data_IF_716163407275
#
_entry.id   IF_716163407275
#
_cell.length_a   1.000
_cell.length_b   1.000
_cell.length_c   1.000
_cell.angle_alpha   90.00
_cell.angle_beta   90.00
_cell.angle_gamma   90.00
#
_symmetry.space_group_name_H-M   'P 1'
#
loop_
_entity.id
_entity.type
_entity.pdbx_description
1 polymer ?
#
# COMPACT_ATOMS: atom_id res chain seq x y z
N UNK A 1 27.23 17.24 -47.51
CA UNK A 1 26.24 15.79 -46.91
C UNK A 1 25.54 16.03 -48.29
N UNK A 2 24.77 15.18 -48.44
CA UNK A 2 23.63 14.83 -49.11
C UNK A 2 22.65 14.47 -48.33
N UNK A 3 21.32 15.20 -49.02
CA UNK A 3 19.96 14.23 -48.06
C UNK A 3 19.91 12.79 -47.82
N UNK A 4 20.15 11.66 -48.45
CA UNK A 4 20.91 10.54 -47.45
C UNK A 4 21.56 10.01 -46.54
N UNK A 5 22.86 11.17 -46.79
CA UNK A 5 23.75 10.60 -45.38
C UNK A 5 23.24 11.87 -44.04
N UNK A 6 22.22 12.78 -44.39
CA UNK A 6 21.66 13.54 -43.40
C UNK A 6 20.77 12.89 -42.64
N UNK A 7 19.68 11.83 -43.56
CA UNK A 7 19.42 11.18 -42.76
C UNK A 7 19.51 10.10 -41.91
N UNK A 8 21.08 9.40 -42.72
CA UNK A 8 21.61 8.32 -41.68
C UNK A 8 22.01 9.06 -40.46
N UNK A 9 22.73 9.93 -40.43
CA UNK A 9 23.30 10.88 -39.51
C UNK A 9 22.67 10.78 -38.37
N UNK A 10 21.35 11.47 -39.04
CA UNK A 10 20.28 11.60 -37.86
C UNK A 10 19.09 10.11 -37.02
N UNK A 11 19.34 9.13 -38.18
CA UNK A 11 18.70 8.14 -37.51
C UNK A 11 19.60 7.80 -36.28
N UNK A 12 20.74 7.45 -37.17
CA UNK A 12 21.98 7.27 -35.78
C UNK A 12 21.87 7.49 -34.49
N UNK A 13 21.35 9.07 -34.66
CA UNK A 13 21.51 10.02 -33.41
C UNK A 13 20.44 9.47 -32.50
N UNK A 14 18.94 9.38 -33.41
CA UNK A 14 18.05 8.99 -32.79
C UNK A 14 18.34 7.98 -32.31
N UNK A 15 18.90 6.60 -32.70
CA UNK A 15 19.12 5.08 -32.00
C UNK A 15 19.71 5.30 -30.88
N UNK A 16 20.93 6.07 -30.75
CA UNK A 16 22.09 6.39 -29.72
C UNK A 16 20.90 7.02 -28.36
N UNK A 17 20.40 7.98 -28.62
CA UNK A 17 19.02 8.38 -27.60
C UNK A 17 18.19 8.13 -27.25
N UNK A 18 17.67 7.12 -28.13
CA UNK A 18 16.53 5.62 -27.80
C UNK A 18 17.45 5.15 -26.53
N UNK A 19 18.75 4.42 -26.96
CA UNK A 19 19.01 3.54 -26.53
C UNK A 19 19.55 4.11 -24.92
N UNK A 20 20.31 5.38 -25.21
CA UNK A 20 20.11 6.14 -23.89
C UNK A 20 19.41 5.73 -22.71
N UNK A 21 17.94 6.39 -22.90
CA UNK A 21 16.80 6.61 -22.94
C UNK A 21 16.64 5.12 -21.80
N UNK A 22 16.52 4.09 -22.61
CA UNK A 22 16.40 2.85 -22.67
C UNK A 22 17.03 2.19 -20.90
N UNK A 23 18.54 2.58 -21.39
CA UNK A 23 19.56 2.42 -20.80
C UNK A 23 19.12 2.91 -19.32
N UNK A 24 18.77 4.35 -18.74
CA UNK A 24 18.74 4.92 -18.05
C UNK A 24 17.01 4.87 -17.26
N UNK A 25 16.37 3.72 -18.43
CA UNK A 25 14.97 3.63 -17.38
C UNK A 25 15.07 2.51 -16.82
N UNK A 26 16.14 1.20 -17.59
CA UNK A 26 16.36 -0.22 -16.86
C UNK A 26 17.32 -0.12 -15.41
N UNK A 27 18.07 0.67 -15.28
CA UNK A 27 19.27 1.10 -14.37
C UNK A 27 18.26 1.65 -13.46
N UNK A 28 17.65 2.56 -13.69
CA UNK A 28 16.28 3.56 -12.29
C UNK A 28 15.67 2.31 -12.15
N UNK A 29 15.21 1.03 -13.22
CA UNK A 29 14.34 0.42 -12.41
C UNK A 29 14.85 -0.48 -11.79
N UNK A 30 15.86 -0.70 -11.65
CA UNK A 30 16.85 -1.91 -11.11
C UNK A 30 16.96 -1.54 -9.76
N UNK A 31 17.28 0.06 -9.55
CA UNK A 31 17.78 0.80 -8.05
C UNK A 31 16.51 0.75 -7.26
N UNK A 32 15.36 1.10 -8.04
CA UNK A 32 13.90 1.44 -7.43
C UNK A 32 13.78 -0.14 -6.92
N UNK A 33 13.45 -1.18 -7.92
CA UNK A 33 13.20 -2.51 -7.11
C UNK A 33 13.87 -2.89 -6.03
N UNK A 34 15.33 -2.92 -6.02
CA UNK A 34 16.08 -3.24 -5.29
C UNK A 34 16.17 -2.37 -3.41
N UNK A 35 15.84 -1.27 -4.06
CA UNK A 35 15.42 -0.33 -2.52
C UNK A 35 14.17 -0.96 -1.97
N UNK A 36 12.91 -0.95 -2.62
CA UNK A 36 11.43 -1.78 -2.42
C UNK A 36 11.84 -3.14 -1.90
N UNK A 37 12.87 -3.41 -2.08
CA UNK A 37 12.91 -5.01 -1.97
C UNK A 37 13.44 -5.32 0.16
N UNK A 38 14.45 -4.16 0.39
CA UNK A 38 14.80 -3.57 1.54
C UNK A 38 13.59 -3.32 2.16
N UNK A 39 12.54 -2.34 2.19
CA UNK A 39 12.11 -1.16 2.84
C UNK A 39 10.51 -1.94 2.87
N UNK A 40 10.05 -2.67 1.91
CA UNK A 40 8.79 -2.92 1.48
C UNK A 40 8.16 -4.13 2.97
N UNK A 41 8.93 -4.81 3.48
CA UNK A 41 8.20 -5.81 4.31
C UNK A 41 7.86 -4.64 5.54
N UNK A 42 8.72 -3.82 6.10
CA UNK A 42 8.73 -2.87 7.42
C UNK A 42 7.36 -2.14 6.73
N UNK A 43 7.24 -1.84 5.45
CA UNK A 43 6.04 -0.60 5.42
C UNK A 43 4.90 -1.86 5.36
N UNK A 44 4.64 -2.63 4.95
CA UNK A 44 3.63 -3.58 4.87
C UNK A 44 3.13 -3.83 6.15
N UNK A 45 3.81 -4.30 7.30
CA UNK A 45 3.76 -4.19 8.69
C UNK A 45 3.39 -3.32 9.71
N UNK A 46 3.83 -1.93 9.20
CA UNK A 46 3.17 -0.85 9.91
C UNK A 46 2.08 -0.64 9.28
N UNK A 47 1.69 -0.75 8.07
CA UNK A 47 0.48 -0.42 7.83
C UNK A 47 -0.72 -1.41 7.97
N UNK A 48 -0.09 -2.51 8.19
CA UNK A 48 -1.42 -3.81 8.71
C UNK A 48 -1.51 -3.32 10.14
N UNK A 49 -0.38 -3.27 10.91
CA UNK A 49 -0.76 -3.05 12.29
C UNK A 49 -1.67 -1.71 12.43
N UNK A 50 -1.19 -0.15 11.74
CA UNK A 50 -2.28 0.50 11.60
C UNK A 50 -3.43 0.22 11.24
N UNK A 51 -4.13 -0.99 10.23
CA UNK A 51 -5.82 -0.84 9.66
C UNK A 51 -5.55 -1.56 10.52
N UNK A 52 -5.39 -2.84 11.89
CA UNK A 52 -5.83 -3.36 12.77
C UNK A 52 -6.09 -2.07 13.80
N UNK A 53 -5.31 -1.29 14.33
CA UNK A 53 -5.56 -0.42 15.33
C UNK A 53 -6.50 0.51 15.02
N UNK A 54 -6.77 0.59 13.78
CA UNK A 54 -8.24 1.88 13.21
C UNK A 54 -9.42 0.90 13.24
N UNK A 55 -9.26 -0.09 13.06
CA UNK A 55 -10.20 -1.45 13.13
C UNK A 55 -10.88 -1.92 14.19
N UNK A 56 -10.07 -1.63 15.51
CA UNK A 56 -10.73 -1.96 16.68
C UNK A 56 -11.05 0.06 17.17
N UNK A 57 -10.72 0.78 16.48
CA UNK A 57 -11.52 1.39 17.21
C UNK A 57 -10.35 2.53 18.26
N UNK A 58 -9.34 1.99 17.84
CA UNK A 58 -8.03 2.30 18.95
C UNK A 58 -8.35 1.60 20.13
N UNK A 59 -7.51 2.41 21.04
CA UNK A 59 -7.53 1.79 22.44
C UNK A 59 -9.03 2.44 23.08
N UNK A 60 -9.64 1.33 23.61
CA UNK A 60 -10.75 1.12 24.71
C UNK A 60 -11.80 2.29 24.28
N UNK A 61 -12.18 2.03 22.56
CA UNK A 61 -13.44 2.74 21.78
C UNK A 61 -14.75 2.63 23.25
N UNK A 62 -15.82 3.20 23.20
CA UNK A 62 -16.82 3.32 24.27
C UNK A 62 -17.93 2.96 23.31
N UNK A 63 -18.48 1.63 23.93
CA UNK A 63 -19.94 1.26 22.50
C UNK A 63 -21.29 2.16 23.68
N UNK A 64 -21.75 2.76 22.63
CA UNK A 64 -22.89 3.45 23.36
C UNK A 64 -23.91 2.74 24.08
N UNK A 65 -24.33 2.19 24.75
CA UNK A 65 -25.52 1.03 25.01
C UNK A 65 -26.79 1.46 24.45
N UNK A 66 -27.03 2.71 24.11
CA UNK A 66 -28.12 3.04 23.61
C UNK A 66 -28.47 2.97 22.00
N UNK A 67 -27.22 2.64 21.36
CA UNK A 67 -27.29 2.49 19.83
C UNK A 67 -25.50 1.48 19.60
N UNK A 68 -26.44 0.49 19.73
CA UNK A 68 -25.35 -0.63 19.49
C UNK A 68 -25.12 -0.78 17.85
N UNK A 69 -25.24 0.30 17.20
CA UNK A 69 -24.86 0.42 15.63
C UNK A 69 -23.51 0.77 15.99
N UNK A 70 -22.81 1.53 16.71
CA UNK A 70 -21.60 2.16 16.88
C UNK A 70 -20.79 2.49 17.98
N UNK A 71 -19.85 2.67 17.74
CA UNK A 71 -19.03 2.51 18.83
C UNK A 71 -18.30 4.34 19.19
N UNK A 72 -17.95 4.83 20.25
CA UNK A 72 -17.45 6.00 20.25
C UNK A 72 -15.94 6.40 20.32
N UNK A 73 -15.45 7.21 19.84
CA UNK A 73 -13.67 6.98 19.30
C UNK A 73 -13.55 8.15 20.24
N UNK A 74 -12.83 7.55 21.69
CA UNK A 74 -11.83 8.22 22.50
C UNK A 74 -10.79 8.38 22.83
N UNK A 75 -10.35 7.37 21.61
CA UNK A 75 -8.74 7.34 21.66
C UNK A 75 -8.22 8.74 21.03
N UNK A 76 -7.31 9.49 21.77
CA UNK A 76 -6.39 11.02 21.61
C UNK A 76 -5.96 10.88 20.32
N UNK A 77 -5.00 9.05 19.84
CA UNK A 77 -4.41 9.48 18.39
C UNK A 77 -5.09 9.63 17.19
N UNK A 78 -6.90 9.52 17.64
CA UNK A 78 -7.57 9.20 16.22
C UNK A 78 -8.79 9.68 16.73
N UNK A 79 -9.71 10.13 17.42
CA UNK A 79 -10.65 10.72 18.33
C UNK A 79 -11.22 11.82 17.28
N UNK A 80 -10.39 12.03 16.08
CA UNK A 80 -10.78 13.36 15.47
C UNK A 80 -11.22 13.13 13.62
N UNK A 81 -11.48 13.41 12.74
CA UNK A 81 -11.27 12.49 11.49
C UNK A 81 -10.04 13.06 11.22
N UNK A 82 -9.79 14.20 11.05
CA UNK A 82 -8.28 14.90 11.07
C UNK A 82 -6.96 13.55 11.59
N UNK A 83 -7.14 13.52 13.05
CA UNK A 83 -5.99 12.98 13.51
C UNK A 83 -6.05 11.16 12.37
N UNK A 84 -7.70 10.97 13.04
CA UNK A 84 -7.42 9.93 12.23
C UNK A 84 -6.62 9.67 10.36
N UNK A 85 -7.49 10.19 10.14
CA UNK A 85 -6.28 10.57 8.51
C UNK A 85 -5.36 10.47 8.50
N UNK A 86 -4.86 11.23 9.42
CA UNK A 86 -3.20 11.95 9.77
C UNK A 86 -2.10 11.02 10.13
N UNK A 87 -3.20 9.80 11.37
CA UNK A 87 -2.35 8.30 11.65
C UNK A 87 -2.02 7.53 10.22
N UNK A 88 -3.23 7.36 9.50
CA UNK A 88 -3.65 6.45 8.51
C UNK A 88 -2.33 6.87 7.44
N UNK A 89 -2.15 8.34 6.62
CA UNK A 89 -0.91 9.20 5.65
C UNK A 89 0.42 8.69 6.65
N UNK A 90 0.15 8.32 7.67
CA UNK A 90 1.72 7.49 7.71
C UNK A 90 2.37 6.30 6.93
N UNK A 91 1.67 5.65 6.18
CA UNK A 91 1.62 4.58 5.54
C UNK A 91 0.45 4.65 4.18
N UNK A 92 -0.64 5.13 4.02
CA UNK A 92 -1.31 5.24 3.25
C UNK A 92 -1.52 6.68 2.05
N UNK A 93 -1.85 6.75 1.03
CA UNK A 93 -2.20 7.75 0.10
C UNK A 93 -3.04 8.81 0.94
N UNK A 94 -3.53 9.40 0.87
CA UNK A 94 -4.65 10.50 1.17
C UNK A 94 -6.07 9.51 0.88
N UNK A 95 -6.23 9.50 -0.58
CA UNK A 95 -7.34 9.08 -0.68
C UNK A 95 -7.18 7.18 -0.55
N UNK A 96 -6.48 6.07 -0.25
CA UNK A 96 -6.66 4.77 0.54
C UNK A 96 -6.87 5.44 2.19
N UNK A 97 -6.44 6.51 2.85
CA UNK A 97 -6.78 6.46 3.71
C UNK A 97 -8.05 6.83 4.14
N UNK A 98 -8.63 8.11 3.25
CA UNK A 98 -9.86 8.06 3.15
C UNK A 98 -10.91 6.89 3.18
N UNK A 99 -10.45 5.92 2.04
CA UNK A 99 -11.29 4.49 1.34
C UNK A 99 -11.43 4.07 3.07
N UNK A 100 -10.20 3.95 3.04
CA UNK A 100 -10.34 2.94 4.80
C UNK A 100 -11.32 3.30 6.19
N UNK A 101 -11.29 4.69 5.95
CA UNK A 101 -12.24 5.57 7.07
C UNK A 101 -13.43 5.52 6.32
N UNK A 102 -13.58 5.15 5.18
CA UNK A 102 -15.41 5.02 4.47
C UNK A 102 -15.91 3.49 4.57
N UNK A 103 -14.51 2.48 4.69
CA UNK A 103 -14.71 0.69 4.49
C UNK A 103 -15.25 0.81 5.67
N UNK A 104 -15.05 1.23 7.19
CA UNK A 104 -14.97 0.69 8.45
C UNK A 104 -15.96 1.66 8.72
N UNK A 105 -16.68 2.65 8.19
CA UNK A 105 -18.20 3.26 8.27
C UNK A 105 -17.69 4.91 9.45
N UNK A 106 -16.19 5.52 9.91
CA UNK A 106 -16.03 6.21 10.18
C UNK A 106 -16.71 7.57 9.78
N UNK A 107 -17.77 8.20 10.94
CA UNK A 107 -18.83 9.25 10.97
C UNK A 107 -18.19 9.92 12.28
N UNK A 108 -18.39 11.78 11.45
CA UNK A 108 -18.13 12.59 12.80
C UNK A 108 -19.48 12.77 12.56
N UNK A 109 -20.38 12.82 14.18
CA UNK A 109 -21.43 13.42 14.53
C UNK A 109 -21.20 14.54 16.00
N UNK A 110 -21.98 15.57 15.63
CA UNK A 110 -21.61 16.94 17.05
C UNK A 110 -20.21 17.36 17.19
N UNK A 111 -18.91 16.84 16.51
CA UNK A 111 -17.89 16.88 17.03
C UNK A 111 -16.95 16.13 17.30
N UNK A 112 -17.69 14.92 17.72
CA UNK A 112 -17.22 13.90 17.95
C UNK A 112 -17.51 12.76 16.78
N UNK A 113 -16.04 11.56 16.70
CA UNK A 113 -16.18 10.31 15.97
C UNK A 113 -16.57 9.05 16.36
N UNK A 114 -17.28 8.81 15.69
CA UNK A 114 -18.05 7.14 15.57
C UNK A 114 -17.68 6.17 14.72
N UNK A 115 -17.52 5.13 15.09
CA UNK A 115 -17.27 3.87 14.05
C UNK A 115 -18.51 2.81 14.40
N UNK A 116 -18.69 2.30 12.66
CA UNK A 116 -19.55 1.24 12.50
C UNK A 116 -19.17 0.24 13.97
N UNK A 117 -19.95 -0.45 14.52
CA UNK A 117 -19.71 -1.66 15.18
C UNK A 117 -19.44 -3.00 14.45
N UNK A 118 -18.48 -3.40 14.25
CA UNK A 118 -18.05 -4.71 13.23
C UNK A 118 -16.59 -5.65 13.61
N UNK A 119 -16.99 -6.61 13.52
CA UNK A 119 -15.93 -7.22 13.79
C UNK A 119 -14.70 -7.59 12.51
N UNK A 120 -13.64 -7.20 12.84
CA UNK A 120 -12.28 -7.46 11.62
C UNK A 120 -12.03 -8.85 11.74
N UNK A 121 -11.57 -9.59 10.86
CA UNK A 121 -10.54 -10.76 10.90
C UNK A 121 -10.05 -10.57 10.19
N UNK A 122 -8.49 -11.11 10.83
CA UNK A 122 -7.02 -11.25 9.42
C UNK A 122 -6.41 -12.75 9.93
N UNK A 123 -7.11 -12.76 8.51
CA UNK A 123 -6.46 -14.71 8.19
C UNK A 123 -5.26 -15.13 7.70
N UNK A 124 -4.61 -13.85 7.36
CA UNK A 124 -3.07 -14.23 6.80
C UNK A 124 -2.05 -14.16 7.95
N UNK A 125 -1.44 -15.31 7.68
CA UNK A 125 0.36 -15.33 8.32
C UNK A 125 0.97 -14.31 7.64
N UNK A 126 1.29 -13.26 8.04
CA UNK A 126 2.32 -12.53 7.15
C UNK A 126 3.82 -12.33 7.55
N UNK A 127 3.73 -13.19 9.07
CA UNK A 127 5.28 -13.89 9.26
C UNK A 127 5.78 -14.93 8.40
N UNK A 128 5.35 -15.11 7.59
CA UNK A 128 5.36 -16.38 6.45
C UNK A 128 5.02 -15.54 5.12
N UNK A 129 5.20 -14.29 5.12
CA UNK A 129 4.43 -14.10 3.76
C UNK A 129 6.18 -13.72 3.33
N UNK A 130 5.81 -14.14 1.85
CA UNK A 130 7.59 -14.27 0.75
C UNK A 130 6.95 -13.21 -0.44
N UNK A 131 7.90 -12.49 -0.55
CA UNK A 131 7.79 -11.27 -2.07
C UNK A 131 7.92 -12.54 -3.48
N UNK A 132 6.73 -12.28 -4.02
CA UNK A 132 7.17 -12.75 -5.23
C UNK A 132 7.61 -12.16 -6.41
N UNK A 133 7.03 -10.76 -6.73
CA UNK A 133 7.70 -10.28 -7.47
C UNK A 133 7.23 -8.63 -6.71
N UNK A 134 8.11 -7.62 -7.48
CA UNK A 134 8.75 -5.93 -7.47
C UNK A 134 8.17 -5.54 -9.17
N UNK A 135 7.35 -5.07 -9.23
CA UNK A 135 6.98 -4.25 -10.70
C UNK A 135 6.94 -2.86 -10.52
N UNK A 136 7.96 -2.30 -11.25
CA UNK A 136 8.53 -0.90 -10.99
C UNK A 136 7.87 -0.45 -12.00
N UNK A 137 7.59 1.47 -12.18
CA UNK A 137 7.30 2.14 -13.02
C UNK A 137 7.80 3.35 -12.78
N UNK A 138 8.87 3.54 -13.23
CA UNK A 138 10.00 4.34 -13.20
C UNK A 138 9.59 6.18 -13.07
N UNK A 139 8.81 5.90 -14.14
CA UNK A 139 8.42 7.28 -14.91
C UNK A 139 6.94 7.93 -14.00
N UNK A 140 6.78 7.09 -13.30
CA UNK A 140 5.02 7.49 -12.40
C UNK A 140 6.09 7.14 -10.76
N UNK A 141 7.12 6.93 -10.89
CA UNK A 141 7.63 6.58 -9.71
C UNK A 141 6.76 5.66 -8.96
N UNK A 142 5.80 4.22 -9.54
CA UNK A 142 5.24 3.67 -8.64
C UNK A 142 5.66 2.64 -8.71
N UNK A 143 5.08 1.76 -7.60
CA UNK A 143 5.19 0.06 -7.49
C UNK A 143 3.94 -0.98 -7.63
N UNK A 144 4.15 -2.23 -8.19
CA UNK A 144 2.99 -3.04 -8.02
C UNK A 144 3.69 -4.33 -6.96
N UNK A 145 3.71 -4.39 -5.52
CA UNK A 145 4.18 -5.38 -5.19
C UNK A 145 3.59 -6.34 -4.57
N UNK A 146 4.05 -7.74 -4.60
CA UNK A 146 3.43 -8.73 -5.15
C UNK A 146 3.89 -9.90 -3.91
N UNK A 147 2.98 -10.00 -3.04
CA UNK A 147 3.54 -10.96 -1.69
C UNK A 147 2.50 -12.43 -2.31
N UNK A 148 3.37 -13.11 -1.79
CA UNK A 148 2.75 -15.12 -1.31
C UNK A 148 2.45 -14.91 -0.34
N UNK A 149 1.11 -15.34 0.51
CA UNK A 149 1.08 -15.94 2.16
C UNK A 149 0.60 -17.29 1.64
N UNK A 150 1.12 -18.23 2.78
CA UNK A 150 0.48 -19.35 2.97
C UNK A 150 -1.13 -19.09 2.93
N UNK A 151 -1.92 -19.78 2.01
CA UNK A 151 -3.44 -20.12 2.45
C UNK A 151 -3.86 -20.01 3.91
N UNK A 152 -4.94 -19.65 4.39
CA UNK A 152 -5.30 -19.28 5.54
C UNK A 152 -5.46 -20.72 6.11
N UNK A 153 -6.10 -21.67 5.68
CA UNK A 153 -6.56 -23.13 5.74
C UNK A 153 -5.34 -24.11 5.37
N UNK A 154 -4.14 -23.79 5.00
CA UNK A 154 -3.06 -24.87 4.65
C UNK A 154 -2.60 -25.10 5.76
N UNK A 155 -2.96 -26.84 6.26
CA UNK A 155 -1.82 -27.76 7.00
C UNK A 155 -0.33 -27.39 6.59
N UNK A 156 0.14 -27.15 7.84
CA UNK A 156 1.76 -26.64 8.24
C UNK A 156 2.40 -27.35 7.13
N UNK A 157 2.73 -28.78 6.96
CA UNK A 157 3.51 -29.95 6.08
C UNK A 157 3.05 -29.94 4.88
N UNK A 158 2.15 -29.34 4.05
CA UNK A 158 2.18 -29.45 2.39
C UNK A 158 2.60 -28.39 1.61
N UNK A 159 3.90 -29.35 1.05
CA UNK A 159 5.04 -28.52 -0.11
C UNK A 159 3.55 -27.63 -1.25
N UNK A 160 2.82 -28.23 -1.37
CA UNK A 160 1.61 -27.78 -2.16
C UNK A 160 0.67 -26.74 -1.72
N UNK A 161 0.72 -26.31 -0.37
CA UNK A 161 -0.25 -25.16 0.11
C UNK A 161 -0.78 -23.94 -0.96
N UNK A 162 -1.65 -24.17 -1.49
CA UNK A 162 -2.42 -22.69 -1.96
C UNK A 162 -1.75 -21.60 -1.71
N UNK A 163 -1.05 -20.92 -2.21
CA UNK A 163 -0.56 -19.18 -1.82
C UNK A 163 -1.51 -18.22 -2.38
N UNK A 164 -2.12 -17.45 -0.86
CA UNK A 164 -2.98 -16.42 -1.40
C UNK A 164 -2.08 -15.00 -2.06
N UNK A 165 -1.96 -14.99 -2.54
CA UNK A 165 -1.40 -13.26 -3.40
C UNK A 165 -2.29 -12.13 -3.14
N UNK A 166 -1.81 -11.08 -2.45
CA UNK A 166 -1.68 -10.52 -1.87
C UNK A 166 -0.82 -9.19 -2.48
N UNK A 167 -1.94 -7.86 -3.20
CA UNK A 167 -0.92 -6.97 -4.04
C UNK A 167 -1.23 -5.44 -3.57
N UNK A 168 -0.02 -5.39 -3.67
CA UNK A 168 0.02 -3.49 -3.02
C UNK A 168 0.80 -2.42 -4.10
N UNK A 169 -0.64 -1.63 -4.66
CA UNK A 169 0.15 -0.41 -5.32
C UNK A 169 0.48 0.38 -4.23
N UNK A 170 2.03 0.97 -4.40
CA UNK A 170 2.80 1.61 -3.56
C UNK A 170 3.01 3.31 -5.03
N UNK A 171 2.90 4.26 -4.46
CA UNK A 171 3.32 5.41 -5.11
C UNK A 171 4.23 6.04 -4.12
N UNK A 172 5.06 6.82 -4.38
CA UNK A 172 6.00 7.96 -4.00
C UNK A 172 5.10 9.09 -3.81
N UNK A 173 5.33 9.50 -2.85
CA UNK A 173 4.74 10.51 -1.70
C UNK A 173 5.80 11.88 -1.96
N UNK A 174 5.47 12.99 -1.82
CA UNK A 174 5.99 14.19 -1.73
C UNK A 174 7.29 14.35 -1.05
N UNK A 175 7.24 13.81 -0.39
CA UNK A 175 8.11 13.47 1.49
C UNK A 175 9.04 12.36 0.43
N UNK A 176 9.32 11.57 -0.32
CA UNK A 176 9.78 10.99 -1.41
C UNK A 176 10.30 9.68 -0.98
N UNK A 177 8.75 9.07 0.57
CA UNK A 177 8.28 8.02 0.78
C UNK A 177 7.50 7.25 -0.30
N UNK A 178 7.87 5.74 -0.02
CA UNK A 178 6.48 4.92 -0.81
C UNK A 178 5.33 4.81 0.10
N UNK A 179 4.29 5.11 -0.06
CA UNK A 179 2.72 5.00 0.38
C UNK A 179 1.86 3.91 -0.37
N UNK A 180 1.11 3.09 0.59
CA UNK A 180 0.24 2.15 -0.03
C UNK A 180 -1.24 2.81 -0.63
N UNK A 181 -1.40 2.92 -2.19
CA UNK A 181 -2.00 3.71 -2.73
C UNK A 181 -3.23 2.86 -2.87
N UNK A 182 -2.88 1.32 -2.48
CA UNK A 182 -4.29 0.44 -2.48
C UNK A 182 -3.67 -1.02 -2.65
N UNK A 183 -4.96 -1.89 -1.67
CA UNK A 183 -4.32 -3.10 -1.59
C UNK A 183 -5.88 -4.07 -2.21
N UNK A 184 -5.16 -5.12 -2.95
CA UNK A 184 -5.99 -6.34 -3.51
C UNK A 184 -5.75 -7.68 -2.93
N UNK A 185 -6.78 -8.51 -2.14
CA UNK A 185 -6.45 -9.54 -1.42
C UNK A 185 -6.86 -9.55 -0.18
N UNK A 186 -7.19 -8.25 0.44
CA UNK A 186 -7.37 -8.15 2.09
C UNK A 186 -5.84 -8.01 2.78
N UNK A 187 -6.25 -7.65 4.41
CA UNK A 187 -4.78 -8.11 5.63
C UNK A 187 -5.04 -9.35 5.92
#
# INVERSE_FOLDING_TARGET
MNKKEFMLVSIVIIIIFLSFIGYRYINISHQLKNQLYAEVKLLIDEARDRYRYVSEGGYNPVIIQDDLSKELIVDPNINTKEKLLKFLQKTYTDNAAQKICDELGYEEIDGKLYRALCDCIFIHDWDKASIKDIKVNPLTKSATVIFALPGPFAESNSNDSVKDIVKFKLIKSKDNTYKIDNMIGGW
#
